data_IF_500526339709
#
_entry.id   IF_500526339709
#
_cell.length_a   1.000
_cell.length_b   1.000
_cell.length_c   1.000
_cell.angle_alpha   90.00
_cell.angle_beta   90.00
_cell.angle_gamma   90.00
#
_symmetry.space_group_name_H-M   'P 1'
#
loop_
_entity.id
_entity.type
_entity.pdbx_description
1 polymer ?
#
# COMPACT_ATOMS: atom_id res chain seq x y z
N UNK A 1 -23.12 -16.14 -9.53
CA UNK A 1 -22.25 -16.00 -8.47
C UNK A 1 -22.39 -15.36 -7.10
N UNK A 2 -21.91 -15.97 -6.26
CA UNK A 2 -22.16 -15.49 -4.63
C UNK A 2 -21.40 -14.11 -5.08
N UNK A 3 -22.12 -13.05 -4.20
CA UNK A 3 -21.56 -11.33 -4.71
C UNK A 3 -19.89 -11.51 -4.14
N UNK A 4 -19.12 -12.65 -2.84
CA UNK A 4 -18.03 -12.57 -2.20
C UNK A 4 -17.48 -13.40 -3.46
N UNK A 5 -18.06 -14.20 -4.94
CA UNK A 5 -17.14 -14.99 -5.28
C UNK A 5 -17.15 -13.86 -6.43
N UNK A 6 -17.74 -12.83 -6.77
CA UNK A 6 -17.33 -11.71 -7.84
C UNK A 6 -16.48 -10.73 -6.74
N UNK A 7 -16.49 -10.25 -5.78
CA UNK A 7 -15.17 -9.46 -5.28
C UNK A 7 -14.19 -10.34 -5.00
N UNK A 8 -13.57 -11.35 -4.77
CA UNK A 8 -12.63 -12.61 -5.08
C UNK A 8 -12.22 -12.20 -6.28
N UNK A 9 -12.64 -12.42 -7.42
CA UNK A 9 -12.62 -12.40 -9.10
C UNK A 9 -12.04 -10.77 -8.85
N UNK A 10 -12.49 -9.99 -8.84
CA UNK A 10 -12.58 -8.79 -8.79
C UNK A 10 -11.13 -8.32 -8.36
N UNK A 11 -11.00 -8.54 -6.90
CA UNK A 11 -9.41 -8.47 -5.94
C UNK A 11 -8.45 -9.05 -7.03
N UNK A 12 -8.67 -10.57 -7.24
CA UNK A 12 -7.24 -11.08 -8.12
C UNK A 12 -6.99 -10.38 -9.45
N UNK A 13 -8.19 -9.77 -10.13
CA UNK A 13 -7.59 -8.69 -11.72
C UNK A 13 -7.24 -7.61 -11.31
N UNK A 14 -7.47 -6.93 -10.27
CA UNK A 14 -6.64 -5.39 -10.08
C UNK A 14 -5.85 -5.64 -8.75
N UNK A 15 -5.25 -6.79 -8.24
CA UNK A 15 -3.80 -6.94 -7.49
C UNK A 15 -2.93 -6.31 -8.09
N UNK A 16 -1.83 -6.50 -8.91
CA UNK A 16 -0.99 -6.26 -9.70
C UNK A 16 -1.13 -4.73 -10.37
N UNK A 17 -2.70 -3.92 -10.65
CA UNK A 17 -2.33 -2.13 -10.34
C UNK A 17 -2.59 -1.58 -9.33
N UNK A 18 -3.28 -2.45 -8.20
CA UNK A 18 -2.99 -1.66 -7.01
C UNK A 18 -1.97 -1.83 -6.19
N UNK A 19 -1.12 -2.92 -6.35
CA UNK A 19 0.21 -3.30 -6.08
C UNK A 19 1.24 -2.11 -6.66
N UNK A 20 1.03 -1.96 -7.72
CA UNK A 20 1.82 -1.00 -8.85
C UNK A 20 1.42 0.64 -8.29
N UNK A 21 0.23 1.30 -7.36
CA UNK A 21 0.39 2.07 -6.58
C UNK A 21 1.29 2.60 -5.91
N UNK A 22 2.42 2.01 -5.54
CA UNK A 22 3.78 2.52 -5.50
C UNK A 22 4.48 3.56 -5.90
N UNK A 23 4.23 3.67 -7.44
CA UNK A 23 5.17 4.17 -8.31
C UNK A 23 5.55 5.74 -7.97
N UNK A 24 4.69 6.52 -7.65
CA UNK A 24 5.14 8.04 -6.68
C UNK A 24 6.03 7.39 -5.64
N UNK A 25 6.17 6.69 -4.76
CA UNK A 25 6.92 6.81 -3.70
C UNK A 25 8.49 7.28 -4.03
N UNK A 26 9.28 7.04 -4.89
CA UNK A 26 9.91 7.06 -5.12
C UNK A 26 10.71 8.41 -6.90
N UNK A 27 9.29 8.42 -6.88
CA UNK A 27 9.08 9.30 -8.42
C UNK A 27 9.79 10.76 -8.07
N UNK A 28 11.07 11.29 -9.31
CA UNK A 28 10.88 12.21 -9.78
C UNK A 28 11.28 13.56 -8.49
N UNK A 29 9.85 14.19 -8.77
CA UNK A 29 8.63 15.10 -8.34
C UNK A 29 8.60 14.27 -6.29
N UNK A 30 8.51 13.31 -5.97
CA UNK A 30 8.20 13.20 -4.94
C UNK A 30 9.79 13.33 -4.03
N UNK A 31 11.09 12.16 -4.86
CA UNK A 31 12.29 12.99 -4.48
C UNK A 31 12.81 14.15 -4.06
N UNK A 32 12.52 14.81 -4.67
CA UNK A 32 12.52 16.49 -4.69
C UNK A 32 11.76 17.13 -3.95
N UNK A 33 10.53 17.21 -3.31
CA UNK A 33 9.75 17.53 -2.55
C UNK A 33 10.09 16.71 -1.03
N UNK A 34 10.83 15.91 -0.95
CA UNK A 34 12.04 15.16 0.28
C UNK A 34 12.92 16.32 0.69
N UNK A 35 13.61 16.85 -0.68
CA UNK A 35 15.04 17.33 -0.51
C UNK A 35 14.46 18.67 -0.01
N UNK A 36 13.83 19.36 -0.43
CA UNK A 36 12.76 20.78 0.01
C UNK A 36 12.73 20.58 1.57
N UNK A 37 12.88 19.72 2.35
CA UNK A 37 12.87 19.38 4.17
C UNK A 37 14.13 18.85 4.33
N UNK A 38 15.02 18.90 3.71
CA UNK A 38 16.10 18.42 3.58
C UNK A 38 16.46 16.68 3.84
N UNK A 39 15.16 15.76 3.55
CA UNK A 39 14.58 14.46 3.80
C UNK A 39 15.30 13.52 2.29
N UNK A 40 16.13 12.59 2.21
CA UNK A 40 16.18 11.59 1.16
C UNK A 40 15.50 11.13 0.79
N UNK A 41 15.24 10.80 -0.38
CA UNK A 41 13.60 9.69 -0.44
C UNK A 41 13.27 8.30 -0.25
N UNK A 42 14.36 7.83 0.74
CA UNK A 42 13.96 6.75 1.56
C UNK A 42 13.29 7.38 3.04
N UNK A 43 14.03 8.20 3.32
CA UNK A 43 13.72 8.93 4.44
C UNK A 43 12.11 9.64 4.66
N UNK A 44 12.24 10.23 3.68
CA UNK A 44 10.82 10.24 2.75
C UNK A 44 9.56 9.40 2.88
N UNK A 45 10.34 8.41 2.09
CA UNK A 45 9.17 6.83 2.16
C UNK A 45 8.63 6.54 3.34
N UNK A 46 9.36 6.63 4.31
CA UNK A 46 9.40 5.86 6.11
C UNK A 46 8.70 6.96 6.17
N UNK A 47 9.00 8.27 6.71
CA UNK A 47 8.56 9.49 7.03
C UNK A 47 7.18 9.82 6.83
N UNK A 48 7.04 10.11 5.61
CA UNK A 48 5.43 10.35 5.14
C UNK A 48 5.08 9.42 4.68
N UNK A 49 5.07 7.89 4.80
CA UNK A 49 3.90 6.75 4.66
C UNK A 49 3.37 6.17 6.16
N UNK A 50 4.59 6.69 7.12
CA UNK A 50 3.98 6.44 8.91
C UNK A 50 3.76 7.69 9.17
N UNK A 51 4.13 9.18 8.59
CA UNK A 51 3.63 10.22 9.06
C UNK A 51 1.80 10.36 9.20
N UNK A 52 0.94 9.98 8.44
CA UNK A 52 -0.61 9.60 8.72
C UNK A 52 -0.99 9.12 9.72
N UNK A 53 0.35 8.10 10.43
CA UNK A 53 -0.35 7.71 11.80
C UNK A 53 -0.46 9.11 12.80
N UNK A 54 0.19 10.18 12.54
CA UNK A 54 0.52 11.06 13.72
C UNK A 54 1.88 10.80 14.06
N UNK A 55 2.03 11.35 15.86
CA UNK A 55 2.99 10.98 15.99
C UNK A 55 3.51 10.29 17.01
N UNK A 56 3.45 8.78 16.70
CA UNK A 56 3.26 7.55 17.42
C UNK A 56 4.57 7.28 17.93
N UNK A 57 4.52 6.20 18.78
CA UNK A 57 5.92 5.85 19.37
C UNK A 57 6.53 4.78 18.65
N UNK A 58 8.05 4.53 18.34
CA UNK A 58 8.78 3.81 17.55
C UNK A 58 7.76 2.47 17.87
N UNK A 59 7.48 1.63 18.57
CA UNK A 59 7.05 0.25 18.63
C UNK A 59 5.79 0.44 17.32
N UNK A 60 4.56 1.11 17.93
CA UNK A 60 3.54 1.16 16.81
C UNK A 60 4.35 0.99 15.50
N UNK A 61 4.92 2.31 14.89
CA UNK A 61 5.45 2.36 13.39
C UNK A 61 6.00 1.49 12.67
N UNK A 62 7.35 0.27 13.75
CA UNK A 62 7.67 -0.90 13.15
C UNK A 62 6.49 -1.62 13.07
N UNK A 63 5.98 -1.49 14.06
CA UNK A 63 4.48 -3.15 14.12
C UNK A 63 3.85 -2.69 12.72
N UNK A 64 3.28 -1.25 12.13
CA UNK A 64 3.31 -0.85 10.86
C UNK A 64 3.62 -1.41 9.84
N UNK A 65 4.68 -0.97 9.67
CA UNK A 65 6.41 -1.64 8.60
C UNK A 65 6.23 -2.81 8.77
N UNK A 66 5.97 -3.69 9.02
CA UNK A 66 6.24 -5.25 9.37
C UNK A 66 7.57 -6.31 8.66
N UNK A 67 7.73 -5.29 7.45
CA UNK A 67 8.67 -5.85 6.06
C UNK A 67 10.14 -5.44 6.69
N UNK A 68 9.95 -3.98 7.35
CA UNK A 68 11.37 -3.81 7.85
C UNK A 68 11.92 -4.55 9.23
N UNK A 69 13.25 -4.61 9.46
CA UNK A 69 13.93 -4.34 10.62
C UNK A 69 13.70 -3.58 11.56
N UNK A 70 13.80 -3.30 12.85
CA UNK A 70 13.67 -1.95 13.35
C UNK A 70 14.99 -0.97 13.19
N UNK A 71 16.06 -1.85 13.32
CA UNK A 71 17.18 -1.10 12.68
C UNK A 71 17.61 -0.31 11.53
N UNK A 72 16.80 -0.92 10.88
CA UNK A 72 16.76 -0.08 9.38
C UNK A 72 15.48 1.07 9.46
N UNK A 73 14.50 0.91 10.05
CA UNK A 73 13.10 1.90 9.93
C UNK A 73 13.73 2.68 11.01
N UNK A 74 13.85 2.41 12.18
CA UNK A 74 13.63 3.79 13.41
C UNK A 74 14.41 5.03 12.85
N UNK A 75 15.74 4.65 12.50
CA UNK A 75 16.65 6.04 11.69
C UNK A 75 15.88 6.88 10.93
N UNK A 76 15.17 6.25 10.08
CA UNK A 76 14.47 6.53 8.78
C UNK A 76 13.26 7.66 9.67
N UNK A 77 12.45 7.33 10.13
CA UNK A 77 11.38 7.66 10.92
C UNK A 77 11.28 9.21 12.05
N UNK A 78 12.52 8.63 12.83
CA UNK A 78 13.15 9.36 13.40
C UNK A 78 13.90 10.95 12.60
N UNK A 79 14.50 10.45 11.80
CA UNK A 79 15.24 11.17 11.09
C UNK A 79 14.16 12.28 10.27
N UNK A 80 12.81 11.59 9.65
CA UNK A 80 11.93 12.27 9.46
C UNK A 80 10.81 13.21 10.86
N UNK A 81 10.88 12.74 11.48
CA UNK A 81 10.61 13.46 12.97
C UNK A 81 11.32 14.65 13.38
N UNK A 82 12.58 14.66 13.40
CA UNK A 82 13.66 16.15 13.79
C UNK A 82 13.51 17.05 12.48
N UNK A 83 13.04 16.56 11.63
CA UNK A 83 12.68 17.82 10.21
C UNK A 83 11.38 18.44 10.46
N UNK A 84 10.17 17.31 10.93
CA UNK A 84 9.05 18.29 10.81
C UNK A 84 8.34 17.30 11.73
N UNK A 85 6.97 17.60 11.80
CA UNK A 85 5.88 16.56 12.93
C UNK A 85 5.43 15.94 11.80
N UNK A 86 5.21 14.22 12.54
CA UNK A 86 4.67 13.27 11.30
C UNK A 86 3.97 13.16 10.23
N UNK A 87 2.56 14.68 10.96
CA UNK A 87 1.23 14.38 10.42
C UNK A 87 1.48 15.51 9.29
N UNK A 88 2.70 16.68 9.05
CA UNK A 88 2.91 17.70 8.59
C UNK A 88 3.75 16.34 7.09
N UNK A 89 4.02 15.53 7.50
CA UNK A 89 5.49 14.62 6.42
C UNK A 89 4.94 14.30 6.04
N UNK A 90 3.40 13.21 6.79
CA UNK A 90 2.13 12.73 6.07
C UNK A 90 1.51 12.83 4.78
N UNK A 91 0.97 14.73 5.36
CA UNK A 91 0.11 15.33 4.98
C UNK A 91 1.13 15.51 3.28
N UNK A 92 2.24 15.94 3.32
CA UNK A 92 3.11 16.26 2.13
C UNK A 92 3.03 15.00 1.47
N UNK A 93 3.64 13.72 1.81
CA UNK A 93 3.39 12.76 1.08
C UNK A 93 2.22 12.25 0.35
N UNK A 94 1.15 12.49 1.07
CA UNK A 94 0.14 12.61 0.49
C UNK A 94 -0.21 13.34 -0.75
N UNK A 95 0.22 14.59 -0.94
CA UNK A 95 0.26 15.59 -1.75
C UNK A 95 1.20 15.22 -2.62
N UNK A 96 2.42 14.56 -2.41
CA UNK A 96 3.00 14.03 -3.41
C UNK A 96 2.33 12.51 -4.38
N UNK A 97 1.18 12.14 -3.58
CA UNK A 97 0.51 10.77 -4.46
C UNK A 97 -0.53 11.74 -5.04
N UNK A 98 -0.83 12.37 -4.71
CA UNK A 98 -1.92 13.45 -5.48
C UNK A 98 -1.47 14.02 -6.63
N UNK A 99 -0.21 14.65 -6.68
CA UNK A 99 0.52 15.09 -7.54
C UNK A 99 1.11 14.55 -8.67
N UNK A 100 1.41 13.08 -8.55
CA UNK A 100 1.66 11.69 -9.18
C UNK A 100 0.54 11.61 -10.21
N UNK A 101 -0.56 11.46 -9.41
CA UNK A 101 -2.07 11.15 -9.80
C UNK A 101 -2.58 12.58 -10.92
N UNK A 102 -2.05 14.05 -10.73
CA UNK A 102 -2.13 14.74 -11.67
C UNK A 102 -1.75 14.90 -13.29
N UNK A 103 -0.36 14.27 -12.99
CA UNK A 103 0.62 14.36 -14.21
C UNK A 103 0.22 12.78 -14.28
N UNK A 104 0.00 11.77 -14.18
CA UNK A 104 0.28 10.80 -14.96
C UNK A 104 -1.56 9.98 -15.08
N UNK A 105 -2.74 10.45 -14.77
CA UNK A 105 -3.55 9.76 -15.13
C UNK A 105 -4.90 10.99 -14.89
N UNK A 106 -4.32 12.20 -15.50
CA UNK A 106 -5.50 13.34 -15.58
C UNK A 106 -5.74 13.13 -17.39
N UNK A 107 -5.10 12.15 -18.59
CA UNK A 107 -5.36 11.79 -19.50
C UNK A 107 -6.05 10.82 -19.66
N UNK A 108 -6.61 10.17 -18.64
CA UNK A 108 -6.96 9.04 -18.50
C UNK A 108 -8.61 9.19 -18.41
N UNK A 109 -9.38 9.01 -19.85
CA UNK A 109 -10.64 8.85 -19.78
C UNK A 109 -11.78 8.64 -18.45
N UNK A 110 -11.68 7.07 -18.03
CA UNK A 110 -11.77 6.58 -16.96
C UNK A 110 -11.46 7.19 -15.73
N UNK A 111 -10.55 7.78 -15.18
CA UNK A 111 -10.06 8.50 -14.05
C UNK A 111 -10.82 8.89 -13.09
N UNK A 112 -12.00 9.39 -13.61
CA UNK A 112 -13.01 9.99 -12.76
C UNK A 112 -14.18 8.74 -12.37
N UNK A 113 -14.73 7.57 -13.07
CA UNK A 113 -14.90 6.28 -12.59
C UNK A 113 -14.15 5.39 -12.00
N UNK A 114 -12.87 5.68 -12.36
CA UNK A 114 -11.68 4.78 -11.14
C UNK A 114 -11.72 5.28 -9.94
N UNK A 115 -11.64 6.50 -9.83
CA UNK A 115 -11.59 7.31 -8.37
C UNK A 115 -13.15 6.99 -7.63
N UNK A 116 -14.24 6.88 -8.25
CA UNK A 116 -15.42 6.48 -8.07
C UNK A 116 -15.28 5.32 -6.98
N UNK A 117 -15.43 4.12 -7.79
CA UNK A 117 -15.07 2.85 -7.55
C UNK A 117 -13.90 2.57 -6.67
N UNK A 118 -13.13 3.12 -6.62
CA UNK A 118 -12.05 2.94 -5.69
C UNK A 118 -12.02 3.53 -4.02
N UNK A 119 -13.19 5.33 -4.46
CA UNK A 119 -13.45 5.32 -3.31
C UNK A 119 -14.82 4.69 -2.64
N UNK A 120 -15.28 4.32 -3.13
CA UNK A 120 -16.60 2.66 -2.45
C UNK A 120 -15.80 2.11 -1.94
N UNK A 121 -15.01 1.30 -2.56
CA UNK A 121 -14.18 -0.35 -1.82
C UNK A 121 -13.61 0.62 -0.42
N UNK A 122 -12.48 1.76 -0.53
CA UNK A 122 -11.45 2.52 0.69
C UNK A 122 -13.01 2.62 1.26
N UNK A 123 -14.03 3.12 0.76
CA UNK A 123 -15.22 3.54 2.23
C UNK A 123 -15.76 2.21 3.01
N UNK A 124 -15.73 1.38 2.39
CA UNK A 124 -16.30 -0.27 2.52
C UNK A 124 -14.92 -0.86 3.58
N UNK A 125 -15.31 -0.83 5.25
CA UNK A 125 -14.12 -0.86 6.30
C UNK A 125 -14.53 -1.65 7.14
N UNK A 126 -14.58 -3.39 6.69
CA UNK A 126 -14.97 -4.44 7.19
C UNK A 126 -13.96 -5.18 7.96
N UNK A 127 -12.77 -5.33 7.65
CA UNK A 127 -11.49 -5.59 8.52
C UNK A 127 -10.19 -4.55 8.08
N UNK A 128 -10.29 -4.07 7.19
CA UNK A 128 -9.53 -2.92 7.17
C UNK A 128 -9.17 -1.95 8.16
N UNK A 129 -9.89 -1.71 9.18
CA UNK A 129 -9.54 -1.34 10.80
C UNK A 129 -8.25 -1.93 11.51
N UNK A 130 -7.91 -3.37 11.32
CA UNK A 130 -7.40 -3.90 11.61
C UNK A 130 -6.23 -3.64 11.20
N UNK A 131 -5.11 -2.94 10.08
CA UNK A 131 -4.68 -2.18 9.47
C UNK A 131 -4.24 -1.19 10.02
N UNK A 132 -3.53 -0.52 10.49
CA UNK A 132 -3.18 1.21 10.84
C UNK A 132 -2.65 1.69 10.13
N UNK A 133 -1.91 2.00 9.22
CA UNK A 133 -1.50 2.41 7.82
C UNK A 133 -2.94 2.81 6.97
N UNK A 134 -3.64 1.54 6.67
CA UNK A 134 -5.15 1.71 6.16
C UNK A 134 -6.07 2.61 6.29
N UNK A 135 -6.21 1.83 7.91
CA UNK A 135 -6.90 3.00 8.46
C UNK A 135 -6.52 4.79 8.70
N UNK A 136 -5.32 5.28 8.72
CA UNK A 136 -5.14 6.15 8.55
C UNK A 136 -4.85 6.97 7.56
N UNK A 137 -4.43 6.32 6.32
CA UNK A 137 -4.77 6.83 4.59
C UNK A 137 -5.99 6.84 4.43
N UNK A 138 -7.08 6.71 5.01
CA UNK A 138 -8.21 6.20 4.85
C UNK A 138 -8.68 7.18 5.31
N UNK A 139 -8.15 8.15 6.48
CA UNK A 139 -8.52 9.20 7.28
C UNK A 139 -7.85 10.57 6.80
N UNK A 140 -6.87 10.45 5.77
CA UNK A 140 -6.02 11.58 5.33
C UNK A 140 -7.82 12.28 4.15
N UNK A 141 -8.23 13.33 3.75
CA UNK A 141 -8.92 13.64 3.39
C UNK A 141 -9.00 13.73 1.68
N UNK A 142 -10.04 13.56 0.85
CA UNK A 142 -9.54 13.13 -0.25
C UNK A 142 -9.64 14.60 -1.80
N UNK A 143 -8.93 14.46 -2.55
CA UNK A 143 -8.77 15.26 -3.48
C UNK A 143 -10.15 15.13 -4.07
N UNK A 144 -10.75 16.94 -4.81
CA UNK A 144 -11.63 16.96 -5.16
C UNK A 144 -11.07 16.43 -6.50
N UNK A 145 -10.61 16.76 -7.27
CA UNK A 145 -9.79 16.14 -8.59
C UNK A 145 -9.72 14.76 -8.57
N UNK A 146 -10.72 14.38 -9.71
CA UNK A 146 -10.37 12.72 -9.58
C UNK A 146 -9.38 12.40 -10.05
N UNK A 147 -8.27 12.64 -10.66
CA UNK A 147 -6.54 12.41 -10.75
C UNK A 147 -6.37 11.85 -9.45
N UNK A 148 -6.10 13.03 -8.81
CA UNK A 148 -5.63 13.36 -7.72
C UNK A 148 -6.10 12.12 -6.46
N UNK A 149 -7.45 12.19 -6.40
CA UNK A 149 -8.41 10.77 -5.73
C UNK A 149 -8.33 9.66 -6.01
N UNK A 150 -7.76 8.96 -7.34
CA UNK A 150 -7.58 7.74 -7.67
C UNK A 150 -6.56 7.45 -7.24
N UNK A 151 -5.11 8.25 -7.70
CA UNK A 151 -4.16 7.75 -7.01
C UNK A 151 -3.38 7.59 -5.43
N UNK A 152 -4.76 8.92 -5.05
CA UNK A 152 -4.54 8.48 -3.19
C UNK A 152 -5.89 7.32 -2.74
N UNK A 153 -6.44 7.06 -2.98
CA UNK A 153 -7.33 6.12 -3.40
C UNK A 153 -6.25 4.44 -3.24
N UNK A 154 -5.80 4.58 -4.69
CA UNK A 154 -4.87 2.90 -5.02
C UNK A 154 -3.75 3.21 -3.93
N UNK A 155 -2.81 4.19 -3.28
CA UNK A 155 -2.29 4.24 -2.64
C UNK A 155 -2.93 3.44 -0.75
N UNK A 156 -4.12 3.73 -0.72
CA UNK A 156 -4.70 3.12 0.35
C UNK A 156 -5.24 2.20 0.20
N UNK A 157 -5.77 1.61 -0.60
CA UNK A 157 -6.20 0.17 -1.28
C UNK A 157 -4.97 -0.59 -1.14
N UNK A 158 -3.47 -0.46 -1.22
CA UNK A 158 -1.87 -0.66 -1.26
C UNK A 158 -1.71 -0.97 0.36
N UNK A 159 -2.13 0.07 1.17
CA UNK A 159 -1.87 -0.16 2.74
C UNK A 159 -3.23 -1.45 2.94
N UNK A 160 -4.34 -1.07 2.25
CA UNK A 160 -5.25 -2.31 2.82
C UNK A 160 -4.78 -3.65 2.55
N UNK A 161 -4.22 -3.84 1.42
CA UNK A 161 -3.85 -5.40 0.80
C UNK A 161 -2.75 -5.39 1.89
N UNK A 162 -1.27 -4.65 1.94
CA UNK A 162 0.06 -4.84 2.65
C UNK A 162 -0.47 -4.84 4.17
N UNK A 163 -1.53 -4.25 4.93
CA UNK A 163 -1.85 -4.24 6.37
C UNK A 163 -2.74 -5.71 7.05
N UNK A 164 -3.48 -6.35 5.73
CA UNK A 164 -4.38 -7.37 6.16
C UNK A 164 -3.41 -8.66 5.90
N UNK A 165 -2.23 -8.83 4.72
CA UNK A 165 -1.20 -9.89 4.35
C UNK A 165 -0.09 -9.34 6.07
N UNK A 166 0.27 -8.31 6.45
CA UNK A 166 0.82 -8.77 7.60
C UNK A 166 0.34 -10.03 8.89
N UNK A 167 -1.66 -10.07 8.64
CA UNK A 167 -2.00 -10.53 9.79
C UNK A 167 -2.25 -11.93 9.20
N UNK A 168 -1.94 -11.87 7.90
CA UNK A 168 -2.21 -13.63 7.17
C UNK A 168 -0.74 -14.28 7.49
N UNK A 169 0.23 -13.42 7.31
CA UNK A 169 1.66 -14.20 7.58
C UNK A 169 1.45 -14.45 9.37
N UNK A 170 1.31 -13.40 9.73
CA UNK A 170 1.30 -13.67 11.48
C UNK A 170 0.36 -15.14 11.76
N UNK A 171 -0.78 -15.34 10.89
CA UNK A 171 -1.88 -16.26 11.33
C UNK A 171 -0.85 -17.76 10.89
N UNK A 172 -0.02 -17.71 9.60
CA UNK A 172 0.44 -18.94 8.83
C UNK A 172 1.92 -18.78 10.35
N UNK A 173 2.26 -18.17 10.91
CA UNK A 173 3.42 -18.41 11.60
C UNK A 173 4.54 -17.79 10.97
N UNK A 174 4.15 -17.14 10.06
CA UNK A 174 5.83 -16.63 9.27
C UNK A 174 6.07 -14.81 9.54
N UNK A 175 7.45 -14.94 9.43
CA UNK A 175 8.07 -13.89 10.06
C UNK A 175 8.14 -13.12 8.49
N UNK A 176 8.69 -11.72 8.83
CA UNK A 176 8.71 -10.79 7.41
C UNK A 176 10.10 -11.76 6.72
N UNK A 177 10.86 -11.72 7.03
CA UNK A 177 12.38 -12.55 6.60
C UNK A 177 11.86 -14.00 5.85
N UNK A 178 11.30 -14.12 6.70
CA UNK A 178 10.99 -15.49 5.80
C UNK A 178 9.70 -15.30 4.59
N UNK A 179 9.07 -14.72 4.45
CA UNK A 179 7.88 -14.54 3.88
C UNK A 179 8.66 -13.75 2.50
N UNK A 180 9.74 -12.68 3.07
CA UNK A 180 10.28 -12.19 1.31
C UNK A 180 11.56 -13.25 0.82
N UNK A 181 11.83 -13.76 1.66
CA UNK A 181 12.87 -15.20 0.83
C UNK A 181 12.40 -16.00 0.12
N UNK A 182 10.84 -16.71 0.83
CA UNK A 182 10.22 -17.62 -0.12
C UNK A 182 9.66 -16.46 -1.26
N UNK A 183 9.30 -15.12 -1.41
CA UNK A 183 9.03 -14.67 -2.60
C UNK A 183 10.11 -14.42 -3.44
N UNK A 184 11.82 -15.15 -3.00
CA UNK A 184 12.77 -14.54 -3.91
C UNK A 184 12.93 -12.64 -3.55
N UNK A 185 12.37 -12.36 -2.99
CA UNK A 185 12.41 -10.70 -2.53
C UNK A 185 13.61 -9.96 -3.07
N UNK A 186 14.07 -9.20 -3.94
CA UNK A 186 15.47 -8.71 -4.35
C UNK A 186 15.75 -7.39 -2.87
N UNK A 187 14.64 -7.70 -2.30
CA UNK A 187 14.62 -6.01 -0.85
C UNK A 187 15.04 -6.68 0.15
N UNK A 188 15.48 -7.51 0.46
CA UNK A 188 16.20 -7.98 2.05
C UNK A 188 16.30 -7.19 2.50
N UNK A 189 17.71 -7.20 1.76
CA UNK A 189 18.66 -6.47 2.35
C UNK A 189 18.08 -4.92 3.00
N UNK A 190 17.39 -4.04 1.41
CA UNK A 190 17.08 -2.94 2.20
C UNK A 190 16.11 -2.92 3.19
N UNK A 191 15.24 -3.95 3.45
CA UNK A 191 14.49 -4.32 4.68
C UNK A 191 15.43 -4.28 6.25
N UNK A 192 16.69 -4.08 6.20
CA UNK A 192 17.68 -4.41 6.96
C UNK A 192 17.83 -5.82 7.13
N UNK A 193 17.96 -6.83 6.27
CA UNK A 193 17.76 -8.28 6.99
C UNK A 193 19.10 -8.71 6.61
N UNK A 194 19.97 -9.19 6.99
CA UNK A 194 21.42 -9.88 6.54
C UNK A 194 21.44 -11.53 6.70
N UNK A 195 22.34 -11.57 5.57
CA UNK A 195 22.78 -12.74 5.40
C UNK A 195 23.64 -13.49 6.32
N UNK A 196 23.14 -15.06 6.74
CA UNK A 196 22.51 -15.58 5.67
C UNK A 196 20.91 -15.59 5.80
N UNK A 197 20.43 -15.29 4.32
CA UNK A 197 18.80 -16.02 4.56
C UNK A 197 18.23 -16.71 4.68
N UNK A 198 17.09 -17.20 5.30
CA UNK A 198 16.17 -18.66 5.13
C UNK A 198 16.53 -19.23 4.23
N UNK A 199 16.39 -20.40 4.38
CA UNK A 199 16.63 -21.50 3.65
C UNK A 199 15.16 -21.45 2.81
N UNK A 200 15.09 -21.62 1.42
CA UNK A 200 13.48 -21.61 0.71
C UNK A 200 13.58 -23.37 0.88
N UNK A 201 12.35 -23.84 1.73
CA UNK A 201 11.91 -25.31 1.70
C UNK A 201 10.33 -25.24 1.08
N UNK A 202 9.91 -26.56 0.45
CA UNK A 202 8.57 -26.74 -0.10
C UNK A 202 7.75 -26.36 0.78
N UNK A 203 7.72 -26.78 2.19
CA UNK A 203 7.33 -26.38 3.38
C UNK A 203 6.72 -24.73 3.78
N UNK A 204 8.24 -23.72 3.95
CA UNK A 204 8.21 -22.14 3.35
C UNK A 204 7.55 -21.96 2.40
N UNK A 205 7.65 -22.37 1.64
CA UNK A 205 6.93 -21.98 0.08
C UNK A 205 4.96 -22.10 0.03
N UNK A 206 5.08 -23.78 0.92
CA UNK A 206 3.18 -24.12 0.86
C UNK A 206 3.07 -22.85 1.92
N UNK A 207 3.75 -22.83 3.48
CA UNK A 207 3.08 -21.62 4.03
C UNK A 207 2.54 -20.22 3.58
N UNK A 208 4.17 -19.87 2.83
CA UNK A 208 3.98 -18.86 2.22
C UNK A 208 2.81 -18.32 1.05
N UNK A 209 2.39 -19.15 0.24
CA UNK A 209 1.06 -19.68 -0.12
C UNK A 209 -0.22 -19.41 0.14
N UNK A 210 -0.28 -20.12 1.13
CA UNK A 210 -1.38 -19.88 2.09
C UNK A 210 -1.67 -19.25 2.70
N UNK A 211 -0.36 -18.26 3.10
CA UNK A 211 -0.79 -16.34 3.79
C UNK A 211 -1.23 -15.78 2.43
N UNK A 212 -0.90 -15.93 1.06
CA UNK A 212 -1.36 -15.31 0.47
C UNK A 212 -2.69 -15.31 -0.39
N UNK A 213 -3.22 -16.63 -0.05
CA UNK A 213 -4.87 -17.12 0.03
C UNK A 213 -5.46 -16.52 0.70
N UNK A 214 -5.04 -16.62 1.65
CA UNK A 214 -5.58 -15.92 2.94
C UNK A 214 -6.03 -14.21 3.19
N UNK A 215 -4.83 -13.59 2.32
CA UNK A 215 -4.67 -12.25 2.10
C UNK A 215 -5.74 -12.14 1.38
N UNK A 216 -5.92 -12.93 0.37
CA UNK A 216 -6.79 -12.37 -1.20
C UNK A 216 -8.26 -12.86 -0.43
N UNK A 217 -8.58 -13.50 0.36
CA UNK A 217 -9.40 -13.87 1.30
C UNK A 217 -9.91 -12.46 2.00
N UNK A 218 -8.98 -11.58 2.85
CA UNK A 218 -9.49 -10.83 3.83
C UNK A 218 -9.56 -9.18 2.84
N UNK A 219 -8.98 -9.57 1.83
CA UNK A 219 -9.29 -8.03 1.21
C UNK A 219 -10.10 -8.31 0.43
N UNK A 220 -10.80 -9.35 -0.72
CA UNK A 220 -12.09 -9.49 -1.06
C UNK A 220 -12.93 -8.83 -0.49
N UNK A 221 -13.24 -8.82 1.09
CA UNK A 221 -14.39 -8.51 1.51
C UNK A 221 -14.74 -6.67 1.02
N UNK A 222 -13.58 -5.91 1.57
CA UNK A 222 -14.04 -4.69 1.05
C UNK A 222 -14.33 -4.26 -0.38
N UNK A 223 -14.40 -5.70 -1.46
CA UNK A 223 -14.84 -5.23 -3.09
C UNK A 223 -16.36 -5.88 -2.73
N UNK A 224 -17.03 -6.46 -2.02
CA UNK A 224 -17.75 -6.86 -1.88
C UNK A 224 -18.98 -6.22 -2.19
N UNK A 225 -18.77 -4.68 -2.12
CA UNK A 225 -19.83 -3.30 -1.85
C UNK A 225 -20.24 -2.87 -3.26
N UNK A 226 -18.88 -3.50 -4.19
CA UNK A 226 -19.47 -3.33 -5.37
C UNK A 226 -20.73 -4.05 -5.98
N UNK A 227 -21.26 -3.96 -7.13
CA UNK A 227 -22.19 -4.74 -7.46
C UNK A 227 -21.37 -5.63 -8.63
N UNK A 228 -22.50 -6.55 -9.54
CA UNK A 228 -21.44 -7.18 -10.41
C UNK A 228 -21.10 -6.55 -11.50
N UNK A 229 -21.63 -5.19 -12.14
CA UNK A 229 -21.55 -4.37 -13.12
C UNK A 229 -20.39 -3.59 -13.02
N UNK A 230 -20.46 -3.13 -11.66
CA UNK A 230 -19.08 -2.37 -11.17
C UNK A 230 -17.90 -3.07 -11.10
N UNK A 231 -18.06 -4.08 -10.56
CA UNK A 231 -17.13 -5.89 -10.47
C UNK A 231 -16.05 -5.83 -11.78
N UNK A 232 -17.05 -6.34 -12.96
CA UNK A 232 -16.62 -6.43 -14.00
C UNK A 232 -15.87 -4.97 -14.83
N UNK A 233 -16.75 -3.59 -14.43
CA UNK A 233 -16.18 -2.47 -15.04
C UNK A 233 -14.62 -2.35 -14.48
N UNK A 234 -15.02 -2.54 -12.98
CA UNK A 234 -12.97 -2.50 -12.86
C UNK A 234 -12.38 -3.18 -13.29
N UNK A 235 -12.67 -4.17 -13.08
CA UNK A 235 -12.07 -5.32 -13.60
C UNK A 235 -10.98 -5.63 -15.19
N UNK A 236 -11.95 -5.02 -15.84
CA UNK A 236 -12.00 -4.41 -17.35
C UNK A 236 -11.14 -3.05 -17.50
N UNK A 237 -11.08 -1.74 -16.89
CA UNK A 237 -10.08 -1.27 -16.70
C UNK A 237 -8.82 -0.79 -15.92
N UNK A 238 -9.03 -2.06 -14.98
CA UNK A 238 -7.77 -1.94 -14.23
C UNK A 238 -6.08 -2.33 -15.18
N UNK A 239 -6.16 -3.12 -16.54
CA UNK A 239 -4.85 -3.11 -17.36
C UNK A 239 -4.76 -1.60 -18.07
N UNK A 240 -5.63 -1.19 -18.41
CA UNK A 240 -5.12 0.58 -18.54
C UNK A 240 -4.60 1.58 -17.73
N UNK A 241 -5.08 1.37 -16.65
CA UNK A 241 -4.79 1.96 -15.01
C UNK A 241 -3.33 1.25 -14.89
N UNK A 242 -3.45 0.05 -14.96
CA UNK A 242 -1.93 -0.15 -14.43
C UNK A 242 -1.12 -0.04 -15.64
N UNK A 243 -1.31 0.45 -16.77
CA UNK A 243 -0.25 0.66 -17.97
C UNK A 243 0.45 2.21 -17.61
N UNK A 244 -0.37 2.77 -16.89
CA UNK A 244 -0.09 4.41 -16.36
C UNK A 244 1.11 4.46 -14.86
N UNK A 245 0.85 2.87 -14.44
CA UNK A 245 1.57 2.85 -12.97
C UNK A 245 2.96 1.89 -12.99
N UNK A 246 3.47 2.01 -14.73
CA UNK A 246 4.47 1.17 -14.90
C UNK A 246 5.69 2.48 -14.80
N UNK A 247 5.31 3.47 -14.89
CA UNK A 247 6.66 4.46 -14.99
C UNK A 247 6.38 5.42 -14.09
#
# INVERSE_FOLDING_TARGET
MSSMDTARETTRAVKETVQAAGAFFFAPHTVARGAELGLDGVTLYVAGRGGVLGDVDDAAVVAAFHHFTADALLPLWQGGRKVAPPERVGALYAQCARDWGREHLADLPEAARLADLTTTIVRANDLGALAPLYSAWRGVPLADDAPARLAQNLQTLREHRGGLHILALAAHRLTAVEAQAAEASPYLEFYGHAKPFPQVTDELTARRQAAEDTTDELVAAAYAVLDEAESAEFAALAPALGARLAH
#
